data_IF_285047451891
#
_entry.id   IF_285047451891
#
_cell.length_a   1.000
_cell.length_b   1.000
_cell.length_c   1.000
_cell.angle_alpha   90.00
_cell.angle_beta   90.00
_cell.angle_gamma   90.00
#
_symmetry.space_group_name_H-M   'P 1'
#
loop_
_entity.id
_entity.type
_entity.pdbx_description
1 polymer ?
#
# COMPACT_ATOMS: atom_id res chain seq x y z
N UNK A 1 -13.72 13.31 12.56
CA UNK A 1 -13.94 12.59 11.50
C UNK A 1 -13.56 11.54 11.25
N UNK A 2 -14.16 10.67 11.92
CA UNK A 2 -12.71 9.20 11.34
C UNK A 2 -13.00 9.20 9.80
N UNK A 3 -11.95 9.51 9.23
CA UNK A 3 -11.58 8.95 8.06
C UNK A 3 -11.55 7.53 7.66
N UNK A 4 -12.61 6.98 6.76
CA UNK A 4 -13.23 5.87 6.16
C UNK A 4 -11.53 4.85 5.78
N UNK A 5 -10.94 4.15 6.43
CA UNK A 5 -9.38 4.00 5.81
C UNK A 5 -9.54 2.51 5.33
N UNK A 6 -9.77 2.63 4.07
CA UNK A 6 -9.86 1.67 3.02
C UNK A 6 -8.94 0.15 3.09
N UNK A 7 -7.92 1.15 3.20
CA UNK A 7 -6.50 0.12 4.04
C UNK A 7 -7.05 -0.61 5.18
N UNK A 8 -7.12 -0.38 5.95
CA UNK A 8 -7.55 -1.09 7.16
C UNK A 8 -8.98 -2.02 7.07
N UNK A 9 -9.28 -1.21 6.53
CA UNK A 9 -11.28 -2.15 6.13
C UNK A 9 -10.93 -3.46 5.11
N UNK A 10 -10.50 -3.19 4.17
CA UNK A 10 -10.14 -4.18 3.32
C UNK A 10 -9.22 -5.25 3.20
N UNK A 11 -7.54 -4.22 3.64
CA UNK A 11 -6.21 -4.99 3.04
C UNK A 11 -5.64 -5.53 4.86
N UNK A 12 -6.23 -4.89 5.75
CA UNK A 12 -6.19 -5.21 7.41
C UNK A 12 -4.45 -4.33 7.94
N UNK A 13 -4.33 -3.18 7.01
CA UNK A 13 -3.13 -2.33 6.94
C UNK A 13 -3.72 -1.79 8.58
N UNK A 14 -2.69 -1.40 9.42
CA UNK A 14 -2.51 -0.34 10.70
C UNK A 14 -3.45 0.49 10.27
N UNK A 15 -4.16 0.89 10.80
CA UNK A 15 -5.32 2.31 10.92
C UNK A 15 -4.59 3.44 10.81
N UNK A 16 -3.24 3.45 11.85
CA UNK A 16 -2.36 4.56 11.65
C UNK A 16 -1.52 4.95 10.31
N UNK A 17 -1.44 3.33 9.56
CA UNK A 17 -0.95 3.95 7.97
C UNK A 17 -2.00 4.30 7.09
N UNK A 18 -1.74 6.14 7.06
CA UNK A 18 -2.34 6.56 5.83
C UNK A 18 -1.41 6.56 4.93
N UNK A 19 -0.27 6.05 4.41
CA UNK A 19 0.62 5.82 3.46
C UNK A 19 1.28 4.77 3.30
N UNK A 20 0.67 2.97 3.19
CA UNK A 20 1.38 2.25 3.12
C UNK A 20 2.09 2.44 1.76
N UNK A 21 3.19 1.59 1.64
CA UNK A 21 4.33 1.14 0.59
C UNK A 21 3.54 0.60 -0.25
N UNK A 22 4.32 0.28 -1.46
CA UNK A 22 3.80 -0.91 -2.58
C UNK A 22 4.16 -1.76 -2.28
N UNK A 23 4.75 -2.32 -1.05
CA UNK A 23 4.99 -3.64 -0.08
C UNK A 23 4.10 -3.95 0.88
N UNK A 24 3.98 -3.27 1.90
CA UNK A 24 2.42 -3.04 2.79
C UNK A 24 1.51 -3.55 2.03
N UNK A 25 1.18 -2.44 0.73
CA UNK A 25 -0.31 -2.41 0.39
C UNK A 25 -0.57 -4.28 -0.27
N UNK A 26 0.49 -4.73 -0.61
CA UNK A 26 0.73 -6.45 -1.00
C UNK A 26 0.78 -7.13 0.17
N UNK A 27 0.84 -6.94 1.13
CA UNK A 27 0.52 -7.11 2.12
C UNK A 27 2.40 -8.43 2.36
N UNK A 28 3.33 -7.91 1.72
CA UNK A 28 4.72 -8.84 1.46
C UNK A 28 6.07 -7.83 2.34
N UNK A 29 6.71 -8.57 3.16
CA UNK A 29 8.02 -8.21 3.14
C UNK A 29 8.66 -6.46 1.97
N UNK A 30 8.85 -5.89 2.90
CA UNK A 30 9.65 -4.67 1.38
C UNK A 30 11.00 -5.11 1.19
N UNK A 31 11.19 -5.14 -0.05
CA UNK A 31 12.30 -5.47 -0.99
C UNK A 31 12.22 -6.70 -1.54
N UNK A 32 11.58 -7.54 -1.27
CA UNK A 32 11.19 -9.11 -2.33
C UNK A 32 11.46 -8.93 -3.50
N UNK A 33 12.19 -9.81 -3.44
CA UNK A 33 13.16 -10.34 -4.68
C UNK A 33 12.35 -10.90 -5.57
N UNK A 34 11.35 -11.94 -4.98
CA UNK A 34 10.79 -12.69 -5.96
C UNK A 34 9.70 -12.57 -6.57
N UNK A 35 9.56 -12.15 -8.27
CA UNK A 35 8.88 -11.20 -9.05
C UNK A 35 7.48 -12.27 -8.43
N UNK A 36 7.92 -13.79 -8.38
CA UNK A 36 6.65 -14.47 -8.61
C UNK A 36 5.90 -14.35 -6.87
N UNK A 37 6.36 -14.40 -6.07
CA UNK A 37 5.75 -13.97 -4.70
C UNK A 37 5.37 -12.12 -4.79
N UNK A 38 5.60 -11.56 -5.30
CA UNK A 38 5.09 -9.99 -5.72
C UNK A 38 3.80 -10.12 -6.40
N UNK A 39 3.74 -11.24 -7.84
CA UNK A 39 2.40 -11.28 -8.58
C UNK A 39 1.32 -12.18 -7.38
N UNK A 40 1.83 -13.18 -6.90
CA UNK A 40 0.77 -13.81 -6.04
C UNK A 40 0.15 -13.09 -4.78
N UNK A 41 0.97 -12.09 -4.17
CA UNK A 41 0.63 -11.70 -2.96
C UNK A 41 -0.33 -10.34 -3.57
N UNK A 42 -0.10 -9.68 -4.89
CA UNK A 42 -0.97 -8.76 -5.40
C UNK A 42 -2.47 -9.46 -5.90
N UNK A 43 -2.08 -9.99 -6.73
CA UNK A 43 -3.21 -11.50 -6.68
C UNK A 43 -4.31 -11.31 -5.35
N UNK A 44 -4.24 -12.16 -4.56
CA UNK A 44 -4.57 -12.10 -3.25
C UNK A 44 -5.15 -11.05 -2.58
N UNK A 45 -4.20 -9.93 -2.54
CA UNK A 45 -4.80 -8.58 -1.92
C UNK A 45 -5.88 -8.31 -3.10
N UNK A 46 -5.77 -7.86 -4.66
CA UNK A 46 -6.55 -7.51 -5.14
C UNK A 46 -7.90 -8.79 -4.84
N UNK A 47 -7.66 -10.19 -4.96
CA UNK A 47 -9.03 -11.06 -4.76
C UNK A 47 -9.41 -10.80 -3.43
N UNK A 48 -9.03 -10.24 -2.73
CA UNK A 48 -9.87 -10.01 -0.88
C UNK A 48 -10.31 -8.66 -1.10
N UNK A 49 -9.92 -7.66 -1.96
CA UNK A 49 -10.22 -6.33 -1.72
C UNK A 49 -12.06 -6.55 -3.08
N UNK A 50 -11.40 -7.34 -4.03
CA UNK A 50 -12.54 -7.80 -4.73
C UNK A 50 -13.65 -8.55 -4.21
N UNK A 51 -13.33 -9.32 -3.19
CA UNK A 51 -14.48 -10.36 -2.56
C UNK A 51 -15.30 -9.18 -1.16
N UNK A 52 -14.71 -8.10 -0.73
CA UNK A 52 -15.45 -7.51 -0.02
C UNK A 52 -16.71 -6.19 -0.71
N UNK A 53 -17.79 -6.29 -0.39
CA UNK A 53 -18.85 -5.42 -0.44
C UNK A 53 -18.55 -4.13 -0.78
N UNK A 54 -18.63 -2.67 -1.66
CA UNK A 54 -17.84 -1.71 -1.16
C UNK A 54 -19.08 -0.89 -0.79
N UNK A 55 -20.34 -1.14 -1.36
CA UNK A 55 -21.74 -0.54 -0.73
C UNK A 55 -21.66 1.55 -1.30
N UNK A 56 -21.68 2.50 -0.17
CA UNK A 56 -21.39 3.62 -0.59
C UNK A 56 -20.11 4.24 -0.79
N UNK A 57 -19.05 3.12 -0.76
CA UNK A 57 -17.36 3.62 -0.98
C UNK A 57 -16.89 2.58 -2.40
N UNK A 58 -17.78 2.59 -3.43
CA UNK A 58 -17.63 1.97 -4.93
C UNK A 58 -16.69 2.79 -5.26
N UNK A 59 -16.15 3.73 -5.23
CA UNK A 59 -15.29 4.78 -6.12
C UNK A 59 -13.99 4.49 -4.92
N UNK A 60 -13.86 4.36 -3.84
CA UNK A 60 -12.49 4.15 -3.23
C UNK A 60 -12.12 2.52 -3.55
N UNK A 61 -13.09 1.32 -3.39
CA UNK A 61 -13.21 0.20 -3.68
C UNK A 61 -11.99 0.16 -5.74
N UNK A 62 -13.08 0.81 -6.27
CA UNK A 62 -12.34 0.55 -7.89
C UNK A 62 -10.90 1.20 -7.80
N UNK A 63 -10.73 2.56 -7.50
CA UNK A 63 -9.25 3.01 -7.18
C UNK A 63 -8.18 2.43 -6.68
N UNK A 64 -8.50 1.44 -5.04
CA UNK A 64 -7.44 0.40 -4.24
C UNK A 64 -7.36 -0.91 -5.39
N UNK A 65 -8.65 -1.39 -6.42
CA UNK A 65 -8.43 -2.13 -7.26
C UNK A 65 -7.40 -1.93 -8.44
N UNK A 66 -7.74 -0.82 -8.85
CA UNK A 66 -6.60 0.49 -9.85
C UNK A 66 -5.36 0.06 -9.60
N UNK A 67 -5.29 0.80 -7.91
CA UNK A 67 -3.34 1.30 -7.59
C UNK A 67 -2.93 0.05 -7.19
N UNK A 68 -3.34 -1.18 -6.88
CA UNK A 68 -3.04 -2.73 -6.68
C UNK A 68 -2.52 -3.13 -7.80
N UNK A 69 -3.37 -2.61 -8.66
CA UNK A 69 -2.74 -3.69 -10.56
C UNK A 69 -1.89 -2.73 -10.80
N UNK A 70 -1.62 -1.33 -10.90
CA UNK A 70 -0.79 -0.46 -10.90
C UNK A 70 0.40 -0.40 -10.28
N UNK A 71 0.69 -1.15 -8.70
CA UNK A 71 1.95 -1.02 -7.74
C UNK A 71 2.46 -2.53 -8.58
N UNK A 72 1.43 -3.55 -8.66
CA UNK A 72 1.61 -5.00 -9.29
C UNK A 72 2.95 -5.11 -10.35
N UNK A 73 2.04 -4.13 -11.35
CA UNK A 73 3.17 -3.71 -12.77
C UNK A 73 4.36 -3.28 -12.09
N UNK A 74 4.33 -2.18 -11.42
CA UNK A 74 5.88 -1.62 -11.28
C UNK A 74 6.55 -2.61 -10.29
N UNK A 75 5.98 -3.00 -9.77
CA UNK A 75 6.85 -4.34 -8.66
C UNK A 75 7.44 -5.43 -9.31
N UNK A 76 6.71 -6.07 -10.28
CA UNK A 76 6.97 -7.09 -11.68
C UNK A 76 8.12 -6.65 -12.74
N UNK A 77 8.13 -5.32 -12.56
CA UNK A 77 9.13 -4.80 -13.56
C UNK A 77 10.27 -4.91 -12.79
N UNK A 78 11.43 -5.67 -12.83
CA UNK A 78 12.64 -5.92 -12.26
C UNK A 78 13.51 -4.03 -12.44
N UNK A 79 13.02 -3.35 -13.62
CA UNK A 79 14.24 -2.22 -13.61
C UNK A 79 13.45 -1.03 -13.06
N UNK A 80 12.00 -1.04 -13.04
CA UNK A 80 11.12 -0.06 -12.23
C UNK A 80 11.07 -0.36 -10.41
N UNK A 81 11.69 -1.71 -10.54
CA UNK A 81 11.69 -2.10 -9.02
C UNK A 81 12.97 -1.58 -8.18
N UNK A 82 13.66 -1.62 -9.11
CA UNK A 82 15.06 -1.21 -8.44
C UNK A 82 15.46 0.43 -8.53
N UNK A 83 14.67 0.83 -9.29
CA UNK A 83 14.72 2.57 -9.01
C UNK A 83 13.61 2.21 -7.99
N UNK A 84 12.47 2.02 -7.56
CA UNK A 84 11.94 2.43 -6.64
C UNK A 84 12.74 1.67 -5.40
N UNK A 85 13.18 0.74 -5.23
CA UNK A 85 14.08 0.33 -4.22
C UNK A 85 14.96 1.04 -3.41
N UNK A 86 15.87 1.86 -4.60
CA UNK A 86 17.05 3.23 -4.73
C UNK A 86 15.89 3.60 -3.90
N UNK A 87 15.45 4.47 -4.20
CA UNK A 87 14.74 5.54 -3.56
C UNK A 87 13.90 5.28 -2.36
N UNK A 88 13.37 4.19 -2.30
CA UNK A 88 12.81 4.07 -0.94
C UNK A 88 13.97 3.67 0.32
N UNK A 89 15.00 3.00 -0.24
CA UNK A 89 16.32 2.87 1.15
C UNK A 89 16.58 4.61 1.46
N UNK A 90 16.50 5.65 0.51
CA UNK A 90 16.99 6.80 0.64
C UNK A 90 15.88 7.37 1.69
N UNK A 91 14.79 7.22 1.50
CA UNK A 91 13.96 7.82 2.15
C UNK A 91 13.65 7.07 3.69
N UNK A 92 13.76 6.18 3.65
CA UNK A 92 13.92 5.29 4.87
C UNK A 92 15.10 5.54 5.93
N UNK A 93 16.09 6.02 5.31
CA UNK A 93 17.30 6.79 5.84
C UNK A 93 17.09 8.15 6.90
N UNK A 94 16.21 8.77 6.22
CA UNK A 94 15.91 10.18 6.61
C UNK A 94 14.50 9.58 7.98
N UNK A 95 14.82 9.64 9.29
CA UNK A 95 14.12 9.44 10.26
C UNK A 95 12.51 9.77 10.38
N UNK A 96 12.12 10.34 9.02
CA UNK A 96 10.85 11.82 9.79
C UNK A 96 9.26 11.29 9.38
N UNK A 97 9.20 10.03 8.65
CA UNK A 97 7.98 9.54 8.34
C UNK A 97 7.60 8.05 9.30
N UNK A 98 8.14 8.01 10.34
CA UNK A 98 7.54 6.73 11.72
C UNK A 98 6.57 7.63 12.74
N UNK A 99 5.84 8.55 12.33
CA UNK A 99 4.73 9.17 13.55
C UNK A 99 4.14 10.14 12.46
N UNK A 100 2.76 9.85 12.46
CA UNK A 100 1.28 10.62 12.56
C UNK A 100 1.19 11.96 12.48
N UNK A 101 0.43 12.27 10.65
CA UNK A 101 -0.20 13.11 10.64
C UNK A 101 -0.97 13.74 11.58
N UNK A 102 -1.12 13.67 12.47
CA UNK A 102 -2.30 14.38 13.72
C UNK A 102 -0.83 15.82 14.30
N UNK A 103 -1.01 17.33 13.77
CA UNK A 103 -0.76 17.63 14.64
C UNK A 103 -1.94 18.43 15.26
N UNK A 104 -1.85 17.68 16.60
CA UNK A 104 -2.27 18.44 17.92
C UNK A 104 -1.80 19.25 18.79
N UNK A 105 -1.73 20.72 18.12
CA UNK A 105 -1.90 22.12 19.08
C UNK A 105 -0.22 22.62 19.28
N UNK A 106 -0.34 23.80 19.15
CA UNK A 106 0.52 24.96 19.97
C UNK A 106 1.04 26.04 19.24
N UNK A 107 -0.03 27.18 19.45
CA UNK A 107 -0.08 28.52 20.19
C UNK A 107 -1.09 29.41 20.55
#
# INVERSE_FOLDING_TARGET
>A
MNAFNAYHAWLEIDAAVTQPNHYQLLGIADFEADSEKIAQAADKAVSKVRSCRPGSQMLEWSQLLDELNSVRNELLDQTRKADYDQRLRGSLTTPEEATANEPAMHI
#
